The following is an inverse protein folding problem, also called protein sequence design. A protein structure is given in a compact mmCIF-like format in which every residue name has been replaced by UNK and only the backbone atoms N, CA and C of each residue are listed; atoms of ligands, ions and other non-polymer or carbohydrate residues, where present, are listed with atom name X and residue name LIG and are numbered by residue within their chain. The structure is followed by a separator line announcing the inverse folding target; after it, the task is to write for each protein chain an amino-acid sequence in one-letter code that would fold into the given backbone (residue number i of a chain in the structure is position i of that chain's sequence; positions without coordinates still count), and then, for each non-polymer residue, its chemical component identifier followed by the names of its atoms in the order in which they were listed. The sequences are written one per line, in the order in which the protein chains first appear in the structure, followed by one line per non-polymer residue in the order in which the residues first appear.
data_IF_939898995135
#
_entry.id   IF_939898995135
#
_cell.length_a   1.000
_cell.length_b   1.000
_cell.length_c   1.000
_cell.angle_alpha   90.00
_cell.angle_beta   90.00
_cell.angle_gamma   90.00
#
_symmetry.space_group_name_H-M   'P 1'
#
loop_
_entity.id
_entity.type
_entity.pdbx_description
1 polymer ?
#
# COMPACT_ATOMS: atom_id res chain seq x y z
N UNK A 1 15.44 22.68 16.39
CA UNK A 1 15.71 22.74 14.32
C UNK A 1 15.78 23.83 13.90
N UNK A 2 16.73 23.07 12.88
CA UNK A 2 17.20 24.43 11.88
C UNK A 2 16.08 24.43 11.40
N UNK A 3 16.31 26.29 10.72
CA UNK A 3 15.64 27.01 10.00
C UNK A 3 15.29 26.46 8.79
N UNK A 4 14.35 26.15 7.90
CA UNK A 4 13.91 25.77 6.84
C UNK A 4 14.11 23.99 6.54
N UNK A 5 14.47 23.54 7.81
CA UNK A 5 13.79 22.06 7.56
C UNK A 5 12.66 21.70 7.66
N UNK A 6 12.31 20.21 7.12
CA UNK A 6 10.94 19.54 7.24
C UNK A 6 11.05 18.56 8.55
N UNK A 7 10.53 18.63 9.24
CA UNK A 7 10.18 17.90 10.38
C UNK A 7 8.67 16.85 10.17
N UNK A 8 9.25 15.59 11.08
CA UNK A 8 8.64 15.01 10.80
C UNK A 8 7.68 14.93 12.61
N UNK A 9 6.62 14.95 13.07
CA UNK A 9 5.63 15.24 13.93
C UNK A 9 4.96 13.92 14.37
N UNK A 10 4.46 13.82 15.46
CA UNK A 10 3.18 12.67 15.69
C UNK A 10 2.58 13.63 16.75
N UNK A 11 1.09 12.95 16.66
CA UNK A 11 0.22 13.36 17.44
C UNK A 11 -0.07 12.73 19.04
N UNK A 12 0.14 13.71 19.85
CA UNK A 12 -0.14 13.03 21.15
C UNK A 12 -1.45 14.53 22.25
N UNK A 13 -2.81 13.10 21.97
CA UNK A 13 -3.91 13.88 22.64
C UNK A 13 -3.59 14.21 23.82
N UNK A 14 -3.05 13.57 24.79
CA UNK A 14 -2.42 13.76 26.33
C UNK A 14 -1.94 14.52 26.24
N UNK A 15 -1.45 15.69 25.36
CA UNK A 15 -0.52 16.63 26.23
C UNK A 15 -1.60 18.32 26.04
N UNK A 16 -1.14 19.29 26.49
CA UNK A 16 -1.77 20.66 26.29
C UNK A 16 -1.87 20.80 25.20
N UNK A 17 -3.31 21.48 25.15
CA UNK A 17 -4.06 22.09 24.27
C UNK A 17 -2.72 23.02 23.04
N UNK A 18 -2.71 23.14 21.98
CA UNK A 18 -1.24 23.80 21.29
C UNK A 18 0.34 22.89 21.25
N UNK A 19 0.29 21.92 22.43
CA UNK A 19 1.55 21.65 22.09
C UNK A 19 1.11 19.65 22.03
N UNK A 20 0.24 19.30 21.30
CA UNK A 20 -0.57 17.68 20.65
C UNK A 20 0.60 17.82 19.67
N UNK A 21 1.32 18.08 18.83
CA UNK A 21 2.00 18.20 17.76
C UNK A 21 3.22 17.85 18.36
N UNK A 22 4.17 16.96 18.49
CA UNK A 22 5.18 16.54 19.07
C UNK A 22 6.49 16.32 17.75
N UNK A 23 7.19 16.79 17.58
CA UNK A 23 8.56 16.41 16.87
C UNK A 23 8.99 15.39 16.92
N UNK A 24 9.14 14.26 16.18
CA UNK A 24 10.07 12.84 15.99
C UNK A 24 11.51 13.33 15.51
N UNK A 25 11.48 13.66 14.35
CA UNK A 25 12.92 13.81 13.51
C UNK A 25 12.77 15.14 12.38
N UNK A 26 14.31 15.15 11.98
CA UNK A 26 14.43 16.20 10.91
C UNK A 26 14.11 14.73 9.38
N UNK A 27 13.35 15.18 8.29
CA UNK A 27 13.21 14.55 7.30
C UNK A 27 14.66 15.13 6.28
N UNK A 28 15.75 14.48 6.65
CA UNK A 28 16.61 14.85 5.63
C UNK A 28 16.64 14.86 4.13
N UNK A 29 16.13 13.65 3.64
CA UNK A 29 15.60 13.34 2.39
C UNK A 29 14.84 14.52 2.14
N UNK A 30 13.57 14.85 2.63
CA UNK A 30 12.45 16.02 2.19
C UNK A 30 13.17 17.21 2.47
N UNK A 31 14.09 17.54 3.62
CA UNK A 31 15.09 18.97 3.65
C UNK A 31 15.31 18.92 2.59
N UNK A 32 16.75 18.23 1.79
CA UNK A 32 17.59 18.24 0.66
C UNK A 32 16.78 18.66 -0.62
N UNK A 33 15.47 18.01 -0.69
CA UNK A 33 14.65 18.30 -2.05
C UNK A 33 13.58 19.97 -1.85
N UNK A 34 13.68 19.86 -0.55
CA UNK A 34 12.64 21.50 -0.36
C UNK A 34 14.22 22.58 -0.42
N UNK A 35 15.06 22.31 0.05
CA UNK A 35 16.23 23.44 -0.37
C UNK A 35 16.78 23.34 -2.31
N UNK A 36 16.82 22.37 -2.58
CA UNK A 36 17.42 22.27 -3.81
C UNK A 36 16.13 23.03 -4.44
N UNK A 37 15.17 23.69 -4.29
CA UNK A 37 13.96 24.10 -5.25
C UNK A 37 13.39 23.21 -5.79
N UNK A 38 13.43 21.88 -5.32
CA UNK A 38 12.56 20.64 -6.14
C UNK A 38 11.42 20.79 -5.56
N UNK A 39 9.87 20.51 -6.39
CA UNK A 39 8.67 20.83 -5.96
C UNK A 39 8.45 20.21 -4.45
N UNK A 40 7.41 21.00 -4.31
CA UNK A 40 6.87 20.64 -2.62
C UNK A 40 7.37 19.31 -2.10
N UNK A 41 8.12 19.07 -0.43
CA UNK A 41 8.81 18.45 -0.13
C UNK A 41 7.82 17.60 0.86
N UNK A 42 6.62 18.28 1.13
CA UNK A 42 6.02 18.51 2.12
C UNK A 42 4.85 17.51 2.04
N UNK A 43 4.07 16.86 2.66
CA UNK A 43 2.91 15.90 2.29
C UNK A 43 1.87 17.14 1.86
N UNK A 44 1.33 16.75 0.80
CA UNK A 44 -0.01 17.14 0.00
C UNK A 44 -1.08 17.27 1.12
N UNK A 45 -1.93 18.47 0.85
CA UNK A 45 -3.16 19.01 2.11
C UNK A 45 -3.69 17.60 1.92
N UNK A 46 -4.07 16.98 0.71
CA UNK A 46 -5.29 15.81 1.02
C UNK A 46 -4.67 14.52 2.38
N UNK A 47 -3.43 14.72 2.18
CA UNK A 47 -2.63 13.28 2.85
C UNK A 47 -2.32 13.81 4.02
N UNK A 48 -2.37 14.84 4.51
CA UNK A 48 -2.17 15.68 5.92
C UNK A 48 -3.86 15.48 7.02
N UNK A 49 -4.55 15.86 5.44
CA UNK A 49 -6.28 16.17 5.75
C UNK A 49 -6.91 14.53 6.08
N UNK A 50 -6.23 13.26 5.31
CA UNK A 50 -6.48 11.80 5.56
C UNK A 50 -5.78 11.60 7.15
N UNK A 51 -4.68 11.49 7.18
CA UNK A 51 -3.98 11.62 8.29
C UNK A 51 -4.95 11.95 9.60
N UNK A 52 -4.69 13.45 9.61
CA UNK A 52 -5.99 13.98 10.83
C UNK A 52 -7.43 13.14 10.83
N UNK A 53 -7.68 13.04 9.88
CA UNK A 53 -9.17 12.07 9.93
C UNK A 53 -8.83 10.53 10.63
N UNK A 54 -7.84 10.07 10.09
CA UNK A 54 -7.55 8.82 10.98
C UNK A 54 -7.11 8.88 12.74
N UNK A 55 -6.67 9.71 13.01
CA UNK A 55 -6.50 9.89 14.80
C UNK A 55 -7.59 10.60 14.80
N UNK A 56 -8.82 11.12 14.65
CA UNK A 56 -9.84 11.43 15.08
C UNK A 56 -11.13 10.49 14.93
N UNK A 57 -10.68 9.39 13.62
CA UNK A 57 -11.90 8.36 13.34
C UNK A 57 -10.95 7.47 12.97
N UNK A 58 -10.39 6.67 14.24
CA UNK A 58 -9.52 5.44 14.07
C UNK A 58 -10.22 4.28 13.37
N UNK A 59 -9.94 3.33 12.79
CA UNK A 59 -10.86 2.07 12.86
C UNK A 59 -10.16 1.37 13.95
N UNK A 60 -11.15 0.29 14.38
CA UNK A 60 -11.08 -0.23 15.72
C UNK A 60 -11.18 -1.67 15.37
N UNK A 61 -11.12 -2.69 16.64
CA UNK A 61 -10.94 -3.63 15.93
C UNK A 61 -11.91 -4.36 15.90
N UNK A 62 -13.43 -3.50 16.57
CA UNK A 62 -14.56 -4.03 16.36
C UNK A 62 -15.17 -3.57 15.04
N UNK A 63 -14.87 -2.69 14.64
CA UNK A 63 -14.96 -2.41 13.03
C UNK A 63 -14.69 -4.07 12.05
N UNK A 64 -13.34 -4.26 12.13
CA UNK A 64 -12.84 -5.31 11.83
C UNK A 64 -13.58 -5.87 11.88
N UNK A 65 -13.66 -6.95 13.10
CA UNK A 65 -14.27 -7.94 13.52
C UNK A 65 -15.76 -8.05 12.98
N UNK A 66 -16.72 -7.52 13.44
CA UNK A 66 -17.96 -6.96 12.96
C UNK A 66 -18.44 -6.51 11.54
N UNK A 67 -18.02 -5.86 11.06
CA UNK A 67 -18.36 -4.98 10.15
C UNK A 67 -18.73 -3.78 10.37
N UNK A 68 -19.36 -3.97 11.99
CA UNK A 68 -20.43 -2.87 12.43
C UNK A 68 -19.68 -1.03 12.35
N UNK A 69 -20.26 -0.13 12.22
CA UNK A 69 -20.12 1.20 12.49
C UNK A 69 -18.87 1.42 11.24
N UNK A 70 -18.69 1.01 10.22
CA UNK A 70 -18.06 1.75 9.36
C UNK A 70 -18.75 2.68 8.73
N UNK A 71 -17.58 4.17 8.80
CA UNK A 71 -18.18 5.35 8.15
C UNK A 71 -18.48 5.10 6.82
N UNK A 72 -20.04 5.42 5.97
CA UNK A 72 -20.63 5.74 4.98
C UNK A 72 -19.55 6.83 3.43
N UNK A 73 -18.74 7.15 4.22
CA UNK A 73 -17.84 8.17 3.10
C UNK A 73 -16.33 7.81 3.25
N UNK A 74 -16.27 6.33 2.78
CA UNK A 74 -14.57 6.03 2.77
C UNK A 74 -14.67 6.88 0.95
N UNK A 75 -13.67 8.35 1.58
CA UNK A 75 -13.57 8.78 0.03
C UNK A 75 -12.67 7.81 -0.93
N UNK A 76 -13.24 7.96 -1.98
CA UNK A 76 -13.14 7.39 -3.18
C UNK A 76 -11.88 7.82 -3.58
N UNK A 77 -11.24 8.73 -3.21
CA UNK A 77 -9.81 8.68 -3.23
C UNK A 77 -8.83 7.74 -3.55
N UNK A 78 -8.42 7.73 -5.09
CA UNK A 78 -7.24 6.61 -5.79
C UNK A 78 -5.97 6.83 -4.91
N UNK A 79 -5.73 6.59 -3.76
CA UNK A 79 -4.52 6.49 -2.77
C UNK A 79 -3.01 6.06 -3.99
N UNK A 80 -3.67 5.51 -5.37
CA UNK A 80 -2.13 5.33 -6.01
C UNK A 80 -2.51 4.82 -7.46
N UNK A 81 -3.16 5.96 -8.25
CA UNK A 81 -2.88 5.56 -9.94
C UNK A 81 -0.98 6.24 -10.47
N UNK A 82 -1.12 4.63 -10.45
CA UNK A 82 0.36 4.87 -11.64
C UNK A 82 0.46 4.85 -12.82
N UNK A 83 0.90 6.62 -13.09
CA UNK A 83 1.05 7.17 -14.19
C UNK A 83 2.01 7.13 -15.13
N UNK A 84 3.01 6.90 -14.74
CA UNK A 84 4.46 6.92 -15.42
C UNK A 84 4.86 5.33 -15.46
N UNK A 85 5.56 4.97 -16.36
CA UNK A 85 6.44 3.40 -16.51
C UNK A 85 7.87 3.75 -15.92
N UNK A 86 8.62 4.98 -16.01
CA UNK A 86 9.93 5.19 -15.48
C UNK A 86 9.72 5.98 -14.29
N UNK A 87 10.62 5.41 -13.86
CA UNK A 87 10.95 5.82 -12.24
C UNK A 87 12.49 6.02 -11.91
N UNK A 88 12.91 7.17 -11.46
CA UNK A 88 14.38 6.42 -10.91
C UNK A 88 14.87 5.47 -10.25
N UNK A 89 13.97 5.04 -9.32
CA UNK A 89 13.77 4.07 -8.90
C UNK A 89 13.54 2.99 -8.74
N UNK A 90 13.13 2.39 -10.29
CA UNK A 90 13.51 1.16 -11.06
C UNK A 90 14.44 -0.06 -10.59
N UNK A 91 15.76 0.37 -9.92
CA UNK A 91 15.94 -0.77 -9.72
C UNK A 91 15.79 -1.29 -8.12
N UNK A 92 15.76 -0.16 -7.61
CA UNK A 92 15.34 -0.26 -5.96
C UNK A 92 14.03 -1.34 -6.09
N UNK A 93 13.23 -1.10 -7.30
CA UNK A 93 11.81 -1.51 -7.02
C UNK A 93 11.54 -2.90 -7.60
N UNK A 94 12.64 -3.04 -8.38
CA UNK A 94 13.20 -4.41 -9.13
C UNK A 94 14.00 -5.60 -8.08
N UNK A 95 15.14 -4.70 -7.19
CA UNK A 95 15.20 -5.71 -6.43
C UNK A 95 14.37 -6.39 -4.99
N UNK A 96 13.08 -5.27 -4.87
CA UNK A 96 12.23 -5.55 -4.14
C UNK A 96 11.29 -6.10 -4.48
N UNK A 97 10.78 -6.22 -5.56
CA UNK A 97 9.81 -7.20 -6.58
C UNK A 97 10.59 -8.45 -6.68
N UNK A 98 11.74 -8.68 -7.40
CA UNK A 98 12.24 -10.05 -8.05
C UNK A 98 13.09 -10.72 -6.74
N UNK A 99 13.53 -9.89 -5.60
CA UNK A 99 14.50 -10.52 -4.69
C UNK A 99 14.19 -10.68 -3.34
N UNK A 100 13.10 -9.52 -2.76
CA UNK A 100 13.03 -9.34 -1.17
C UNK A 100 11.60 -10.23 -1.04
N UNK A 101 10.60 -9.90 -2.05
CA UNK A 101 9.30 -10.20 -2.11
C UNK A 101 9.40 -11.75 -1.93
N UNK A 102 9.59 -12.40 -3.38
CA UNK A 102 10.16 -13.37 -3.90
C UNK A 102 10.84 -14.67 -2.66
N UNK A 103 11.93 -14.18 -2.14
CA UNK A 103 12.29 -14.47 -0.89
C UNK A 103 11.56 -15.01 0.11
N UNK A 104 10.57 -13.71 0.82
CA UNK A 104 9.63 -13.65 1.61
C UNK A 104 8.41 -14.92 1.09
N UNK A 105 8.05 -14.95 0.35
CA UNK A 105 6.68 -15.72 -0.14
C UNK A 105 6.83 -17.07 0.20
N UNK A 106 8.59 -17.38 -0.98
CA UNK A 106 8.89 -19.29 -0.97
C UNK A 106 9.39 -19.26 0.17
N UNK A 107 9.28 -18.61 1.40
CA UNK A 107 10.10 -18.92 2.58
C UNK A 107 9.14 -19.12 3.87
N UNK A 108 8.24 -18.64 3.62
CA UNK A 108 7.13 -18.50 4.38
C UNK A 108 6.17 -19.60 3.76
N UNK A 109 5.53 -19.78 2.98
CA UNK A 109 4.91 -20.49 1.95
C UNK A 109 5.27 -22.12 1.81
N UNK A 110 4.86 -23.20 1.88
CA UNK A 110 4.45 -24.29 1.88
C UNK A 110 3.55 -24.75 0.66
N UNK A 111 4.19 -25.94 0.28
CA UNK A 111 3.26 -26.76 -1.00
C UNK A 111 1.55 -26.84 -0.59
N UNK A 112 0.76 -26.21 -1.57
CA UNK A 112 -0.87 -26.32 -0.90
C UNK A 112 -1.14 -24.99 -0.13
N UNK A 113 -0.51 -24.44 0.40
CA UNK A 113 -0.95 -23.46 1.35
C UNK A 113 -1.89 -22.45 0.69
N UNK A 114 -2.56 -21.46 1.92
CA UNK A 114 -3.43 -20.56 1.25
C UNK A 114 -2.62 -19.05 1.48
N UNK A 115 -2.83 -18.30 0.87
CA UNK A 115 -2.37 -16.87 1.60
C UNK A 115 -3.46 -16.17 1.22
N UNK A 116 -3.51 -15.15 2.22
CA UNK A 116 -3.93 -13.50 1.83
C UNK A 116 -3.08 -12.43 1.44
N UNK A 117 -3.17 -11.52 0.75
CA UNK A 117 -2.68 -9.99 -0.05
C UNK A 117 -3.77 -9.28 0.49
N UNK A 118 -2.91 -8.46 1.25
CA UNK A 118 -4.03 -7.13 1.57
C UNK A 118 -3.86 -6.02 0.61
N UNK A 119 -3.39 -6.13 0.16
CA UNK A 119 -2.91 -4.91 -0.85
C UNK A 119 -2.40 -5.56 -2.08
N UNK A 120 -3.24 -6.44 -2.76
CA UNK A 120 -3.24 -7.46 -3.87
C UNK A 120 -2.70 -6.56 -5.05
N UNK A 121 -3.09 -5.11 -5.07
CA UNK A 121 -2.93 -4.22 -6.24
C UNK A 121 -3.64 -4.78 -8.05
N UNK A 122 -2.76 -4.65 -8.39
CA UNK A 122 -2.89 -5.53 -10.48
C UNK A 122 -2.56 -7.02 -10.10
N UNK A 123 -2.70 -7.76 -8.95
CA UNK A 123 -1.83 -8.75 -8.70
C UNK A 123 -0.50 -9.20 -9.01
N UNK A 124 0.32 -8.11 -8.85
CA UNK A 124 1.86 -7.88 -9.28
C UNK A 124 2.55 -9.07 -8.69
N UNK A 125 2.50 -9.39 -7.74
CA UNK A 125 2.87 -10.91 -7.06
C UNK A 125 2.57 -12.45 -7.76
N UNK A 126 2.00 -12.28 -8.68
CA UNK A 126 0.90 -13.47 -9.54
C UNK A 126 2.03 -14.88 -9.78
N UNK A 127 3.28 -14.30 -10.27
CA UNK A 127 3.99 -15.52 -10.51
C UNK A 127 4.73 -15.92 -9.62
N UNK A 128 4.76 -15.25 -8.00
CA UNK A 128 5.38 -15.44 -7.11
C UNK A 128 4.55 -16.71 -6.58
N UNK A 129 3.39 -16.23 -6.23
CA UNK A 129 2.00 -17.14 -5.99
C UNK A 129 2.19 -18.66 -6.80
N UNK A 130 2.75 -18.54 -7.88
CA UNK A 130 3.19 -20.14 -8.81
C UNK A 130 3.82 -20.81 -8.39
N UNK A 131 4.98 -19.97 -8.35
CA UNK A 131 6.47 -20.76 -8.16
C UNK A 131 6.18 -21.07 -6.60
N UNK A 132 5.67 -20.40 -5.58
CA UNK A 132 5.25 -21.02 -4.12
C UNK A 132 4.38 -22.42 -4.32
N UNK A 133 3.61 -22.56 -5.66
CA UNK A 133 2.46 -23.56 -5.59
C UNK A 133 1.35 -23.54 -4.40
N UNK A 134 1.10 -22.55 -4.53
CA UNK A 134 -0.17 -22.02 -3.34
C UNK A 134 -1.33 -22.81 -4.11
N UNK A 135 -2.20 -23.29 -3.28
CA UNK A 135 -3.67 -24.02 -3.30
C UNK A 135 -4.77 -22.84 -4.10
N UNK A 136 -4.29 -21.79 -3.13
CA UNK A 136 -5.40 -20.74 -3.28
C UNK A 136 -5.22 -19.06 -2.72
N UNK A 137 -5.61 -18.13 -2.68
CA UNK A 137 -5.09 -16.94 -2.96
C UNK A 137 -6.23 -16.35 -2.83
N UNK A 138 -6.53 -15.19 -1.47
CA UNK A 138 -7.64 -14.64 -1.17
C UNK A 138 -6.83 -12.71 -1.34
N UNK A 139 -7.01 -12.02 -2.72
CA UNK A 139 -6.54 -10.84 -2.49
C UNK A 139 -7.38 -9.50 -2.15
N UNK A 140 -7.02 -8.35 -1.24
CA UNK A 140 -8.03 -7.88 -1.08
C UNK A 140 -7.27 -6.43 -1.51
N UNK A 141 -7.74 -5.38 -2.36
CA UNK A 141 -7.00 -3.92 -2.84
C UNK A 141 -8.47 -2.41 -2.46
N UNK A 142 -7.98 -2.01 -1.91
CA UNK A 142 -8.97 -0.80 -1.64
C UNK A 142 -8.96 -0.19 -2.95
N UNK A 143 -8.60 -0.12 -4.32
CA UNK A 143 -8.82 0.39 -5.42
C UNK A 143 -9.27 -0.74 -6.64
N UNK A 144 -11.07 -0.11 -6.52
CA UNK A 144 -11.57 -0.83 -7.75
C UNK A 144 -10.71 -1.08 -8.84
N UNK A 145 -10.29 -0.13 -9.43
CA UNK A 145 -9.55 -0.28 -11.10
C UNK A 145 -8.39 -1.36 -10.65
N UNK A 146 -7.50 -1.96 -9.77
CA UNK A 146 -6.36 -2.37 -9.25
C UNK A 146 -7.36 -3.71 -9.47
N UNK A 147 -8.26 -3.95 -8.64
CA UNK A 147 -9.06 -5.48 -9.20
C UNK A 147 -10.03 -5.72 -10.43
N UNK A 148 -11.15 -5.03 -10.91
CA UNK A 148 -11.96 -4.99 -11.94
C UNK A 148 -11.27 -4.54 -13.31
N UNK A 149 -10.38 -3.94 -13.47
CA UNK A 149 -10.05 -3.40 -14.74
C UNK A 149 -10.02 -4.74 -15.93
N UNK A 150 -10.51 -4.50 -17.00
CA UNK A 150 -10.70 -5.45 -17.76
C UNK A 150 -8.81 -5.68 -18.34
N UNK A 151 -8.40 -4.58 -18.52
CA UNK A 151 -7.00 -4.41 -19.43
C UNK A 151 -6.04 -5.58 -18.57
N UNK A 152 -6.04 -4.89 -17.27
CA UNK A 152 -4.78 -5.07 -16.38
C UNK A 152 -5.04 -5.32 -14.86
N UNK A 153 -6.32 -5.29 -14.40
CA UNK A 153 -6.40 -5.36 -13.02
C UNK A 153 -6.24 -7.05 -13.08
N UNK A 154 -6.42 -7.08 -11.24
CA UNK A 154 -5.59 -8.79 -10.57
C UNK A 154 -6.77 -9.80 -11.37
N UNK A 155 -8.14 -9.54 -11.77
CA UNK A 155 -9.36 -10.74 -11.89
C UNK A 155 -8.73 -10.80 -13.46
N UNK A 156 -7.97 -10.17 -14.08
CA UNK A 156 -7.58 -9.84 -15.89
C UNK A 156 -6.57 -10.63 -16.20
N UNK A 157 -5.53 -10.54 -15.00
CA UNK A 157 -4.10 -10.91 -15.44
C UNK A 157 -4.29 -12.53 -14.94
N UNK A 158 -5.20 -12.34 -13.54
CA UNK A 158 -5.24 -14.22 -13.38
C UNK A 158 -6.22 -14.89 -14.47
N UNK A 159 -6.99 -14.67 -14.80
CA UNK A 159 -7.98 -15.22 -15.82
C UNK A 159 -7.10 -15.30 -16.78
N UNK A 160 -6.43 -14.29 -17.39
CA UNK A 160 -5.04 -14.27 -18.78
C UNK A 160 -4.66 -15.58 -18.39
N UNK A 161 -3.25 -15.71 -17.06
CA UNK A 161 -2.86 -16.78 -17.07
C UNK A 161 -3.54 -18.01 -16.82
N UNK A 162 -4.42 -18.12 -16.18
CA UNK A 162 -5.30 -19.66 -15.76
C UNK A 162 -5.72 -20.08 -16.79
N UNK A 163 -5.84 -19.55 -18.21
CA UNK A 163 -6.18 -19.77 -19.24
C UNK A 163 -4.79 -20.85 -20.40
N UNK A 164 -3.84 -20.17 -19.98
CA UNK A 164 -2.37 -20.65 -20.45
C UNK A 164 -1.58 -21.73 -19.32
N UNK A 165 -2.17 -21.84 -18.42
CA UNK A 165 -1.57 -22.82 -17.23
C UNK A 165 -3.07 -23.86 -16.67
N UNK A 166 -3.44 -24.87 -16.99
CA UNK A 166 -4.42 -26.15 -16.82
C UNK A 166 -3.94 -26.12 -15.24
N UNK A 167 -2.71 -26.19 -14.47
CA UNK A 167 -3.02 -26.49 -13.16
C UNK A 167 -2.09 -25.05 -12.59
N UNK A 168 -2.98 -24.37 -11.91
CA UNK A 168 -2.81 -23.11 -11.50
C UNK A 168 -3.70 -22.74 -10.17
N UNK A 169 -3.43 -22.50 -9.28
CA UNK A 169 -4.37 -22.02 -7.67
C UNK A 169 -5.62 -21.35 -8.16
N UNK A 170 -6.32 -21.69 -7.25
CA UNK A 170 -7.43 -20.54 -6.98
C UNK A 170 -7.67 -19.43 -6.47
N UNK A 171 -8.20 -18.41 -6.86
CA UNK A 171 -8.10 -17.20 -6.04
C UNK A 171 -9.35 -16.11 -6.36
N UNK A 172 -9.63 -15.64 -5.39
CA UNK A 172 -10.53 -14.48 -5.35
C UNK A 172 -10.02 -13.22 -4.86
N UNK A 173 -10.76 -12.47 -5.30
CA UNK A 173 -10.16 -10.93 -5.59
C UNK A 173 -11.35 -10.08 -5.49
#
# INVERSE_FOLDING_TARGET
FEDNTIVEFRWAPDREKFWQWVPIRVRYDKTADYQRRQKISCNAYKTAEGVWRSIHRPITSEMISTGNNIPDNVDENIYYNRTTTTTSTRALRDFHNKYVKRKLITNISKYGDTLIDMTVGKAGDLQKWINAKLSFVFGIDYSKDNIENKMDGACARYIKTKRKRRNMFDALF
#
